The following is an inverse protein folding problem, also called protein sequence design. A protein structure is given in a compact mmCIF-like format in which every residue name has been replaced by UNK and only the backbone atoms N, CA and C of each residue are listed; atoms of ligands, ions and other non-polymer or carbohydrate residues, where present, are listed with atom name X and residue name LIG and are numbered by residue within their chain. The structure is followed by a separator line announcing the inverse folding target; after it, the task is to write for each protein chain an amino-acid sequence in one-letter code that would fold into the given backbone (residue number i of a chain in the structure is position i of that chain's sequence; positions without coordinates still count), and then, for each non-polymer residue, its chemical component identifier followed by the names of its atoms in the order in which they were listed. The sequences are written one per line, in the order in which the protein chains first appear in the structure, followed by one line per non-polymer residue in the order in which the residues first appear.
data_IF_184888722474
#
_entry.id   IF_184888722474
#
_cell.length_a   1.000
_cell.length_b   1.000
_cell.length_c   1.000
_cell.angle_alpha   90.00
_cell.angle_beta   90.00
_cell.angle_gamma   90.00
#
_symmetry.space_group_name_H-M   'P 1'
#
loop_
_entity.id
_entity.type
_entity.pdbx_description
1 polymer ?
#
# COMPACT_ATOMS: atom_id res chain seq x y z
N UNK A 1 -0.40 -12.94 25.74
CA UNK A 1 -0.65 -12.49 25.31
C UNK A 1 0.07 -12.46 24.54
N UNK A 2 0.38 -12.53 24.21
CA UNK A 2 0.93 -11.78 23.16
C UNK A 2 0.38 -11.81 21.96
N UNK A 3 -0.02 -11.24 21.88
CA UNK A 3 -1.21 -10.45 20.94
C UNK A 3 -0.23 -9.31 20.01
N UNK A 4 0.59 -8.30 20.52
CA UNK A 4 1.45 -7.60 20.11
C UNK A 4 2.27 -8.22 18.44
N UNK A 5 1.64 -9.40 18.40
CA UNK A 5 3.01 -9.85 17.36
C UNK A 5 1.97 -9.83 16.59
N UNK A 6 0.70 -10.17 16.55
CA UNK A 6 -0.01 -9.99 14.98
C UNK A 6 -0.20 -9.13 14.20
N UNK A 7 -0.05 -7.79 15.16
CA UNK A 7 0.15 -6.29 14.33
C UNK A 7 1.48 -6.05 13.67
N UNK A 8 2.49 -6.91 13.78
CA UNK A 8 3.80 -6.36 13.98
C UNK A 8 4.21 -7.30 12.49
N UNK A 9 3.78 -6.83 11.04
CA UNK A 9 4.90 -7.09 9.59
C UNK A 9 5.55 -6.55 9.27
N UNK A 10 6.81 -6.50 9.44
CA UNK A 10 8.09 -5.77 9.10
C UNK A 10 7.93 -5.42 7.54
N UNK A 11 8.60 -4.44 7.20
CA UNK A 11 8.71 -4.04 5.29
C UNK A 11 9.02 -5.16 4.99
N UNK A 12 10.19 -5.96 5.70
CA UNK A 12 10.81 -7.25 4.49
C UNK A 12 9.73 -7.94 4.29
N UNK A 13 9.01 -8.59 5.57
CA UNK A 13 7.79 -9.72 5.61
C UNK A 13 6.89 -9.18 3.94
N UNK A 14 5.94 -7.81 4.45
CA UNK A 14 5.47 -7.09 3.28
C UNK A 14 6.01 -7.39 1.77
N UNK A 15 7.41 -6.99 1.80
CA UNK A 15 7.79 -7.43 0.75
C UNK A 15 8.19 -8.76 -0.14
N UNK A 16 7.40 -9.45 0.62
CA UNK A 16 7.34 -10.83 0.00
C UNK A 16 6.28 -11.23 -0.50
N UNK A 17 5.28 -10.27 0.15
CA UNK A 17 3.78 -10.45 -0.47
C UNK A 17 3.80 -10.35 -1.89
N UNK A 18 2.97 -11.36 -2.57
CA UNK A 18 2.76 -10.98 -4.24
C UNK A 18 1.54 -10.27 -4.87
N UNK A 19 0.50 -9.89 -4.11
CA UNK A 19 -0.32 -9.17 -4.70
C UNK A 19 -0.80 -7.83 -3.99
N UNK A 20 -0.44 -6.87 -4.49
CA UNK A 20 -0.68 -5.53 -3.90
C UNK A 20 -1.20 -4.55 -4.84
N UNK A 21 -1.50 -3.59 -4.33
CA UNK A 21 -2.13 -2.31 -5.11
C UNK A 21 -1.87 -0.65 -4.55
N UNK A 22 -1.54 -0.39 -5.69
CA UNK A 22 -0.32 0.79 -5.07
C UNK A 22 -1.23 2.00 -5.35
N UNK A 23 -1.61 2.57 -4.06
CA UNK A 23 -2.74 4.03 -4.26
C UNK A 23 -2.12 4.87 -4.26
N UNK A 24 -2.37 5.83 -5.33
CA UNK A 24 -1.88 7.50 -5.56
C UNK A 24 -2.01 7.72 -6.85
N UNK A 25 -1.72 9.18 -7.18
CA UNK A 25 -2.18 9.25 -8.21
C UNK A 25 -1.16 9.33 -9.74
N UNK A 26 -1.71 8.42 -10.35
CA UNK A 26 -0.75 7.56 -11.21
C UNK A 26 -0.91 8.64 -12.48
N UNK A 27 -1.68 9.39 -12.15
CA UNK A 27 -1.98 9.95 -13.67
C UNK A 27 -0.61 11.45 -13.51
N UNK A 28 -0.21 11.66 -12.53
CA UNK A 28 0.35 13.22 -11.98
C UNK A 28 1.60 12.78 -11.23
N UNK A 29 1.57 11.88 -10.43
CA UNK A 29 2.96 11.15 -9.87
C UNK A 29 3.60 10.26 -9.87
N UNK A 30 4.82 10.73 -11.29
CA UNK A 30 5.49 9.87 -11.69
C UNK A 30 6.14 8.79 -10.61
N UNK A 31 6.63 8.97 -9.37
CA UNK A 31 7.01 8.34 -8.29
C UNK A 31 5.80 6.83 -8.48
N UNK A 32 4.80 7.50 -7.91
CA UNK A 32 3.50 6.03 -8.38
C UNK A 32 3.77 5.33 -9.21
N UNK A 33 4.26 5.69 -10.31
CA UNK A 33 4.57 4.74 -11.75
C UNK A 33 5.87 3.76 -11.65
N UNK A 34 6.97 4.56 -10.73
CA UNK A 34 8.21 4.17 -10.42
C UNK A 34 7.56 2.91 -9.51
N UNK A 35 6.64 2.91 -8.33
CA UNK A 35 6.78 1.87 -7.03
C UNK A 35 5.89 0.84 -8.63
N UNK A 36 4.63 1.24 -8.53
CA UNK A 36 4.29 -0.12 -9.66
C UNK A 36 5.20 -0.48 -10.28
N UNK A 37 6.11 -0.20 -11.39
CA UNK A 37 7.05 -0.68 -11.97
C UNK A 37 8.40 -1.71 -11.23
N UNK A 38 8.26 -1.60 -10.51
CA UNK A 38 9.65 -1.57 -9.56
C UNK A 38 8.33 -2.88 -8.41
N UNK A 39 7.38 -2.96 -8.61
CA UNK A 39 6.90 -4.09 -7.84
C UNK A 39 6.59 -5.18 -8.79
N UNK A 40 6.31 -4.91 -9.98
CA UNK A 40 5.83 -5.39 -11.09
C UNK A 40 7.26 -6.33 -11.11
N UNK A 41 8.47 -5.95 -11.74
CA UNK A 41 9.63 -6.20 -12.03
C UNK A 41 10.16 -7.40 -11.17
N UNK A 42 9.71 -7.58 -9.93
CA UNK A 42 9.72 -8.79 -8.95
C UNK A 42 9.08 -9.83 -8.78
N UNK A 43 7.90 -9.40 -9.50
CA UNK A 43 7.05 -10.99 -9.98
C UNK A 43 5.87 -10.25 -9.49
N UNK A 44 5.27 -9.09 -9.20
CA UNK A 44 4.19 -9.17 -8.18
C UNK A 44 2.96 -8.78 -9.35
N UNK A 45 2.03 -9.25 -8.38
CA UNK A 45 0.63 -8.68 -9.28
C UNK A 45 0.22 -7.31 -8.74
N UNK A 46 0.20 -6.70 -9.33
CA UNK A 46 -0.02 -4.71 -8.70
C UNK A 46 -0.88 -3.98 -9.35
N UNK A 47 -1.90 -3.98 -8.53
CA UNK A 47 -3.49 -3.21 -9.35
C UNK A 47 -3.16 -1.87 -9.00
N UNK A 48 -3.34 -0.74 -9.99
CA UNK A 48 -3.13 0.83 -10.01
C UNK A 48 -4.59 1.33 -9.21
N UNK A 49 -4.56 1.78 -8.09
CA UNK A 49 -5.82 2.43 -7.69
C UNK A 49 -5.71 4.28 -7.53
N UNK A 50 -6.74 4.66 -8.07
CA UNK A 50 -6.12 6.65 -8.41
C UNK A 50 -7.43 6.97 -7.53
N UNK A 51 -7.52 7.55 -6.26
CA UNK A 51 -8.76 8.03 -5.36
C UNK A 51 -9.33 9.36 -6.47
N UNK A 52 -8.50 9.43 -7.32
CA UNK A 52 -8.72 11.01 -7.62
C UNK A 52 -9.47 10.56 -9.29
N UNK A 53 -9.48 8.78 -9.49
CA UNK A 53 -10.35 8.51 -11.12
C UNK A 53 -9.54 8.25 -12.34
N UNK A 54 -8.51 9.04 -12.37
CA UNK A 54 -7.73 9.45 -13.29
C UNK A 54 -6.86 8.37 -14.32
N UNK A 55 -6.72 8.11 -15.23
CA UNK A 55 -5.64 7.02 -15.93
C UNK A 55 -4.75 7.67 -15.58
N UNK A 56 -3.71 6.61 -15.41
CA UNK A 56 -3.84 5.37 -16.19
C UNK A 56 -4.08 4.17 -15.43
N UNK A 57 -4.70 4.34 -13.97
CA UNK A 57 -5.37 3.69 -13.16
C UNK A 57 -6.51 3.05 -13.55
N UNK A 58 -6.71 1.67 -13.10
CA UNK A 58 -7.58 0.91 -13.40
C UNK A 58 -8.67 1.00 -12.90
N UNK A 59 -8.50 1.41 -11.36
CA UNK A 59 -9.07 1.33 -10.04
C UNK A 59 -9.79 2.73 -9.39
N UNK A 60 -10.54 2.92 -9.16
CA UNK A 60 -10.68 4.26 -8.46
C UNK A 60 -10.67 4.03 -6.75
N UNK A 61 -11.21 2.69 -5.99
CA UNK A 61 -11.24 2.84 -4.75
C UNK A 61 -10.84 1.38 -4.70
N UNK A 62 -10.27 0.92 -3.53
CA UNK A 62 -9.91 -0.61 -3.07
C UNK A 62 -10.93 -1.90 -3.26
N UNK A 63 -11.96 -1.20 -3.10
CA UNK A 63 -13.55 -2.07 -2.94
C UNK A 63 -13.60 -2.50 -4.43
N UNK A 64 -13.04 -1.58 -5.69
CA UNK A 64 -13.26 -2.11 -6.89
C UNK A 64 -12.32 -3.18 -7.36
N UNK A 65 -11.25 -3.44 -6.90
CA UNK A 65 -9.84 -3.81 -7.09
C UNK A 65 -10.46 -5.98 -7.12
N UNK A 66 -10.54 -6.42 -7.94
CA UNK A 66 -10.60 -7.99 -8.12
C UNK A 66 -9.54 -8.67 -7.27
N UNK A 67 -9.90 -9.50 -6.31
CA UNK A 67 -9.47 -10.69 -5.55
C UNK A 67 -8.70 -10.12 -4.07
N UNK A 68 -7.89 -11.06 -3.74
CA UNK A 68 -7.72 -10.39 -2.57
C UNK A 68 -6.05 -9.63 -2.35
N UNK A 69 -6.26 -8.71 -2.19
CA UNK A 69 -4.81 -7.65 -2.14
C UNK A 69 -4.09 -7.54 -0.86
N UNK A 70 -3.41 -8.22 -1.08
CA UNK A 70 -2.14 -8.77 0.46
C UNK A 70 -1.52 -7.43 1.27
N UNK A 71 -1.50 -6.35 -0.04
CA UNK A 71 -0.42 -5.39 0.73
C UNK A 71 -0.99 -4.08 0.25
N UNK A 72 -1.27 -2.95 0.26
CA UNK A 72 -1.13 -1.71 0.03
C UNK A 72 -0.33 -0.71 -0.35
N UNK A 73 0.31 -0.33 -1.32
CA UNK A 73 1.76 0.69 -1.21
C UNK A 73 0.55 2.21 -1.61
N UNK A 74 1.30 3.13 0.09
CA UNK A 74 -0.07 4.26 0.00
C UNK A 74 1.29 5.52 -0.18
N UNK A 75 1.18 5.94 -1.48
CA UNK A 75 1.35 7.31 -1.48
C UNK A 75 0.63 8.36 -2.01
N UNK A 76 -0.52 9.04 -1.19
CA UNK A 76 -1.12 9.70 -1.50
C UNK A 76 -1.31 10.75 -0.10
N UNK A 77 -1.60 11.71 0.10
CA UNK A 77 -1.38 12.63 1.28
C UNK A 77 -1.70 11.71 2.28
N UNK A 78 -1.57 12.04 3.77
CA UNK A 78 -2.08 11.25 4.92
C UNK A 78 -3.60 11.50 5.15
N UNK A 79 -4.53 12.67 4.14
CA UNK A 79 -6.04 12.91 4.76
C UNK A 79 -6.40 11.62 4.04
N UNK A 80 -6.55 11.71 2.92
CA UNK A 80 -6.84 10.78 1.45
C UNK A 80 -6.23 9.68 2.27
N UNK A 81 -5.16 9.17 2.86
CA UNK A 81 -4.53 8.14 3.47
C UNK A 81 -5.44 7.08 4.18
N UNK A 82 -6.43 8.16 5.10
CA UNK A 82 -7.39 7.75 6.25
C UNK A 82 -8.55 7.10 5.93
N UNK A 83 -9.25 7.40 4.48
CA UNK A 83 -9.92 7.01 3.55
C UNK A 83 -9.65 5.25 3.38
N UNK A 84 -8.20 5.67 3.08
CA UNK A 84 -7.93 4.20 2.61
C UNK A 84 -7.15 2.98 3.45
N UNK A 85 -7.10 3.38 4.84
CA UNK A 85 -6.65 3.15 5.76
C UNK A 85 -8.46 2.11 6.35
N UNK A 86 -9.30 3.13 5.94
CA UNK A 86 -10.84 2.69 6.15
C UNK A 86 -11.61 1.48 5.51
N UNK A 87 -11.05 1.43 3.84
CA UNK A 87 -11.25 0.41 3.24
C UNK A 87 -10.69 -0.51 3.50
N UNK A 88 -9.37 -0.53 4.06
CA UNK A 88 -8.74 -1.74 4.00
C UNK A 88 -8.95 -2.54 5.44
N UNK A 89 -10.15 -2.11 6.70
CA UNK A 89 -10.03 -2.41 7.30
C UNK A 89 -11.52 -3.30 7.17
N UNK A 90 -12.37 -2.67 6.25
CA UNK A 90 -13.72 -3.19 5.91
C UNK A 90 -13.55 -4.50 4.92
N UNK A 91 -11.91 -4.40 4.18
CA UNK A 91 -12.09 -5.08 3.21
C UNK A 91 -11.28 -6.74 3.63
N UNK A 92 -10.84 -6.14 5.15
CA UNK A 92 -9.61 -7.39 5.27
C UNK A 92 -8.33 -7.41 5.00
N UNK A 93 -7.50 -5.99 4.30
CA UNK A 93 -6.36 -6.42 3.84
C UNK A 93 -4.99 -6.06 4.73
N UNK A 94 -4.40 -6.58 4.81
CA UNK A 94 -3.91 -6.72 6.53
C UNK A 94 -2.55 -5.59 6.64
N UNK A 95 -1.64 -5.44 5.53
CA UNK A 95 -0.46 -4.81 5.01
C UNK A 95 -0.50 -3.39 4.86
N UNK A 96 -0.23 -2.56 5.26
CA UNK A 96 0.20 -1.04 4.55
C UNK A 96 1.27 -0.26 4.88
N UNK A 97 2.18 -0.80 3.48
CA UNK A 97 3.16 -0.05 3.21
C UNK A 97 3.25 1.48 3.00
N UNK A 98 3.63 2.65 3.77
CA UNK A 98 3.51 4.06 3.84
C UNK A 98 4.48 4.32 3.04
N UNK A 99 4.88 4.88 1.96
CA UNK A 99 5.56 5.94 1.46
C UNK A 99 6.09 6.90 1.88
N UNK A 100 7.50 7.37 2.31
CA UNK A 100 7.47 8.81 2.45
C UNK A 100 6.90 9.95 2.52
N UNK A 101 6.19 10.94 3.33
CA UNK A 101 5.15 12.27 3.38
C UNK A 101 3.78 11.45 3.10
N UNK A 102 3.66 10.39 3.48
CA UNK A 102 2.31 9.52 3.49
C UNK A 102 1.65 9.30 4.52
N UNK A 103 2.63 8.98 5.57
CA UNK A 103 2.12 8.64 7.20
C UNK A 103 1.57 9.53 7.73
N UNK A 104 1.32 9.28 8.76
CA UNK A 104 0.45 10.25 10.18
C UNK A 104 0.37 9.64 11.25
N UNK A 105 0.36 10.19 12.15
CA UNK A 105 0.08 9.79 13.62
C UNK A 105 -1.51 9.13 13.67
N UNK A 106 -2.44 9.88 12.72
CA UNK A 106 -3.23 9.14 13.08
C UNK A 106 -3.93 7.85 12.14
N UNK A 107 -3.02 8.28 10.85
CA UNK A 107 -2.58 6.60 10.17
C UNK A 107 -2.27 5.39 11.30
N UNK A 108 -1.16 5.80 11.58
CA UNK A 108 -0.73 4.81 12.41
C UNK A 108 -2.02 4.40 13.98
N UNK A 109 -2.04 5.28 14.26
CA UNK A 109 -3.57 4.60 15.47
C UNK A 109 -4.56 3.87 14.81
N UNK A 110 -5.05 4.07 13.58
CA UNK A 110 -6.18 3.84 13.19
C UNK A 110 -5.24 2.48 12.82
N UNK A 111 -4.58 2.39 12.18
CA UNK A 111 -4.11 0.93 11.72
C UNK A 111 -3.48 -0.06 12.25
N UNK A 112 -3.27 0.38 14.00
CA UNK A 112 -2.87 -0.17 15.04
C UNK A 112 -4.21 -0.76 15.37
N UNK A 113 -5.63 0.54 15.47
CA UNK A 113 -7.10 -0.17 15.88
C UNK A 113 -7.77 -1.34 15.40
N UNK A 114 -7.49 -0.68 14.18
CA UNK A 114 -8.17 -1.92 13.12
C UNK A 114 -6.85 -3.54 12.77
N UNK A 115 -6.21 -3.61 13.54
CA UNK A 115 -5.35 -4.60 13.35
C UNK A 115 -4.06 -4.90 11.85
N UNK A 116 -3.94 -3.71 11.19
CA UNK A 116 -3.33 -3.72 10.24
C UNK A 116 -1.91 -3.30 10.64
N UNK A 117 -1.14 -4.24 9.73
CA UNK A 117 0.54 -4.08 10.16
C UNK A 117 1.14 -2.96 9.47
N UNK A 118 1.54 -2.24 9.65
CA UNK A 118 2.09 -0.82 8.93
C UNK A 118 3.81 -0.41 8.94
N UNK A 119 4.14 -0.20 7.37
CA UNK A 119 5.74 -0.52 7.43
C UNK A 119 5.64 1.17 6.94
N UNK A 120 6.69 2.03 7.23
CA UNK A 120 7.05 3.33 6.70
C UNK A 120 8.23 2.89 6.21
N UNK A 121 8.42 3.09 4.67
CA UNK A 121 9.28 3.23 4.24
C UNK A 121 9.09 3.42 2.61
N UNK A 122 10.13 3.10 2.12
CA UNK A 122 10.24 3.23 0.07
C UNK A 122 10.51 1.97 -0.12
N UNK A 123 9.52 1.48 -1.38
CA UNK A 123 10.06 0.35 -1.70
C UNK A 123 11.09 0.30 -3.08
N UNK A 124 11.00 1.86 -3.43
CA UNK A 124 12.42 1.62 -4.15
C UNK A 124 13.62 1.87 -4.01
N UNK A 125 13.51 2.50 -2.27
CA UNK A 125 14.83 1.95 -1.64
C UNK A 125 14.97 0.65 -0.99
N UNK A 126 13.92 -0.35 -0.56
CA UNK A 126 13.86 -1.33 0.02
C UNK A 126 14.37 -2.71 -1.19
N UNK A 127 13.44 -2.48 -1.95
CA UNK A 127 13.02 -3.12 -3.13
C UNK A 127 14.26 -2.75 -4.40
N UNK A 128 15.44 -3.02 -4.50
CA UNK A 128 15.98 -2.68 -5.26
C UNK A 128 15.86 -2.66 -6.82
N UNK A 129 16.21 -1.96 -7.92
CA UNK A 129 16.06 -2.38 -8.95
C UNK A 129 17.13 -3.29 -9.61
N UNK A 130 16.55 -3.60 -10.82
CA UNK A 130 17.39 -4.65 -11.36
C UNK A 130 17.77 -6.16 -11.29
N UNK A 131 16.57 -6.46 -10.39
CA UNK A 131 16.30 -7.96 -9.90
C UNK A 131 15.94 -9.12 -11.51
N UNK A 132 16.45 -9.28 -11.59
CA UNK A 132 15.51 -10.38 -12.73
C UNK A 132 15.95 -11.58 -12.38
#
# INVERSE_FOLDING_TARGET
MITASMATSDGSTMLKKKVWAVVGNHGKNPVVGQLTERLRSHGKEVFRVNPYGKPPAEYKSLEDVPGSVECVDLVVNPRMGMDVVEQMGELGIPNLFVQPGAGSEEIRNRCQALGIALHEGCVLVELPAGRL
#
